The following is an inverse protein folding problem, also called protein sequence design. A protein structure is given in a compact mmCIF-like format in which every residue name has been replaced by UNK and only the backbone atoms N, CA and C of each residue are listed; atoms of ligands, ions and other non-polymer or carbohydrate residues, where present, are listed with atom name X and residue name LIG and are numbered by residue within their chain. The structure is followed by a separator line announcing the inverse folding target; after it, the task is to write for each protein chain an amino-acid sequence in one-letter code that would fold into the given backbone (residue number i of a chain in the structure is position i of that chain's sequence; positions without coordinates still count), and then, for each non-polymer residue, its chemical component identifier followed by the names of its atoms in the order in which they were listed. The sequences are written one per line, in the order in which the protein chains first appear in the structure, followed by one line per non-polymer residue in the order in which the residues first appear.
data_IF_020644585346
#
_entry.id   IF_020644585346
#
_cell.length_a   1.000
_cell.length_b   1.000
_cell.length_c   1.000
_cell.angle_alpha   90.00
_cell.angle_beta   90.00
_cell.angle_gamma   90.00
#
_symmetry.space_group_name_H-M   'P 1'
#
loop_
_entity.id
_entity.type
_entity.pdbx_description
1 polymer ?
#
# COMPACT_ATOMS: atom_id res chain seq x y z
N UNK A 1 13.43 -23.42 11.48
CA UNK A 1 12.35 -22.87 11.15
C UNK A 1 12.23 -21.93 10.28
N UNK A 2 11.90 -21.67 8.68
CA UNK A 2 12.14 -20.37 8.08
C UNK A 2 11.16 -19.52 8.77
N UNK A 3 12.68 -18.32 9.03
CA UNK A 3 11.69 -17.01 9.41
C UNK A 3 10.61 -15.93 8.76
N UNK A 4 9.94 -15.78 9.93
CA UNK A 4 8.46 -15.30 9.21
C UNK A 4 8.79 -13.98 8.13
N UNK A 5 7.93 -13.51 7.29
CA UNK A 5 8.07 -12.61 6.14
C UNK A 5 8.15 -11.64 6.97
N UNK A 6 9.71 -10.31 6.62
CA UNK A 6 9.90 -9.24 6.91
C UNK A 6 8.79 -8.13 6.78
N UNK A 7 7.92 -8.22 7.22
CA UNK A 7 6.42 -7.43 6.19
C UNK A 7 6.28 -6.00 6.67
N UNK A 8 5.59 -4.98 6.71
CA UNK A 8 5.18 -3.44 6.86
C UNK A 8 3.63 -3.04 5.83
N UNK A 9 3.10 -2.81 6.44
CA UNK A 9 2.22 -1.93 6.16
C UNK A 9 2.17 -0.53 6.10
N UNK A 10 1.90 0.24 4.51
CA UNK A 10 1.92 1.59 4.81
C UNK A 10 0.82 2.66 3.94
N UNK A 11 0.29 3.74 5.06
CA UNK A 11 -0.83 4.55 4.47
C UNK A 11 -0.15 5.96 3.97
N UNK A 12 0.11 6.60 3.44
CA UNK A 12 0.78 7.48 2.77
C UNK A 12 1.97 7.56 2.76
N UNK A 13 2.44 6.65 2.73
CA UNK A 13 3.76 6.41 3.34
C UNK A 13 4.06 6.17 4.59
N UNK A 14 3.64 6.62 5.95
CA UNK A 14 3.95 5.81 7.13
C UNK A 14 3.53 4.48 7.03
N UNK A 15 4.26 3.85 7.89
CA UNK A 15 4.53 2.92 8.45
C UNK A 15 2.95 2.70 9.80
N UNK A 16 2.43 1.84 9.55
CA UNK A 16 1.67 1.41 10.74
C UNK A 16 2.31 0.35 11.68
N UNK A 17 1.69 0.69 12.80
CA UNK A 17 2.35 -0.36 13.66
C UNK A 17 1.40 -1.52 14.05
N UNK A 18 1.85 -2.26 14.44
CA UNK A 18 1.03 -3.82 15.31
C UNK A 18 0.94 -4.38 13.72
N UNK A 19 1.66 -4.20 13.10
CA UNK A 19 1.23 -5.72 11.91
C UNK A 19 1.79 -7.49 12.80
N UNK A 20 0.82 -8.01 12.71
CA UNK A 20 0.66 -9.46 13.48
C UNK A 20 1.10 -10.54 11.93
N UNK A 21 2.10 -11.50 12.11
CA UNK A 21 2.42 -11.93 11.03
C UNK A 21 2.44 -13.85 11.61
N UNK A 22 1.55 -14.21 11.03
CA UNK A 22 1.27 -15.73 11.89
C UNK A 22 1.27 -16.90 10.35
N UNK A 23 1.24 -18.03 10.93
CA UNK A 23 1.07 -19.39 9.46
C UNK A 23 2.17 -20.12 9.56
N UNK A 24 2.73 -20.77 8.05
CA UNK A 24 3.66 -21.59 8.20
C UNK A 24 4.33 -20.84 6.82
N UNK A 25 5.84 -21.61 6.45
CA UNK A 25 6.71 -21.00 5.15
C UNK A 25 5.48 -21.84 3.91
N UNK A 26 5.46 -20.32 2.79
CA UNK A 26 4.08 -20.74 1.91
C UNK A 26 2.79 -20.47 2.46
N UNK A 27 2.59 -20.08 3.34
CA UNK A 27 1.29 -19.46 3.75
C UNK A 27 0.60 -18.78 5.06
N UNK A 28 0.98 -17.60 4.76
CA UNK A 28 1.51 -16.61 6.11
C UNK A 28 0.40 -16.00 5.84
N UNK A 29 -0.33 -15.08 7.05
CA UNK A 29 -1.54 -14.46 7.64
C UNK A 29 -1.01 -13.52 8.32
N UNK A 30 -1.29 -12.28 7.62
CA UNK A 30 -1.04 -10.68 8.08
C UNK A 30 -2.55 -10.69 8.65
N UNK A 31 -2.24 -9.67 9.80
CA UNK A 31 -3.23 -8.99 10.31
C UNK A 31 -2.84 -7.45 10.84
N UNK A 32 -3.36 -6.23 9.80
CA UNK A 32 -2.83 -4.81 10.22
C UNK A 32 -3.78 -4.51 11.00
N UNK A 33 -3.96 -3.72 12.51
CA UNK A 33 -4.68 -3.04 13.04
C UNK A 33 -4.41 -1.26 12.29
N UNK A 34 -5.94 -1.12 11.92
CA UNK A 34 -6.02 -0.04 11.19
C UNK A 34 -6.48 1.55 11.96
N UNK A 35 -5.61 1.87 12.53
CA UNK A 35 -6.05 3.28 13.61
C UNK A 35 -6.63 4.04 13.24
N UNK A 36 -7.73 4.72 14.15
CA UNK A 36 -8.98 5.67 13.52
C UNK A 36 -8.04 6.72 12.94
N UNK A 37 -7.19 7.30 13.29
CA UNK A 37 -6.71 8.54 12.83
C UNK A 37 -6.15 8.34 11.18
N UNK A 38 -6.08 7.23 10.73
CA UNK A 38 -5.53 6.55 9.54
C UNK A 38 -7.03 6.41 8.49
N UNK A 39 -8.41 6.37 9.24
CA UNK A 39 -9.52 5.99 8.54
C UNK A 39 -10.19 7.50 8.43
N UNK A 40 -9.84 8.58 6.98
CA UNK A 40 -10.30 9.67 6.28
C UNK A 40 -11.74 9.10 5.72
N UNK A 41 -12.35 10.53 5.05
CA UNK A 41 -13.06 10.01 4.07
C UNK A 41 -13.11 9.60 2.89
N UNK A 42 -13.40 9.06 2.17
CA UNK A 42 -13.10 8.45 0.49
C UNK A 42 -12.14 7.23 0.35
N UNK A 43 -11.51 6.88 -0.30
CA UNK A 43 -10.83 5.69 -1.06
C UNK A 43 -9.45 5.63 -0.63
N UNK A 44 -9.40 4.81 1.04
CA UNK A 44 -7.75 4.68 1.83
C UNK A 44 -7.41 3.40 0.69
N UNK A 45 -5.91 3.66 0.25
CA UNK A 45 -5.14 2.75 0.34
C UNK A 45 -4.04 2.27 1.23
N UNK A 46 -3.55 1.40 1.43
CA UNK A 46 -2.63 0.30 2.56
C UNK A 46 -1.92 -0.40 1.33
N UNK A 47 -0.59 -0.07 1.51
CA UNK A 47 0.37 -0.69 0.38
C UNK A 47 0.94 -2.10 1.82
N UNK A 48 1.37 -3.12 1.54
CA UNK A 48 2.03 -4.14 1.84
C UNK A 48 3.46 -4.52 1.24
N UNK A 49 4.45 -4.12 2.00
CA UNK A 49 5.84 -3.95 2.18
C UNK A 49 6.66 -5.12 2.48
N UNK A 50 8.05 -5.38 1.59
CA UNK A 50 8.85 -5.70 2.45
C UNK A 50 9.75 -4.68 2.69
N UNK A 51 10.25 -4.75 4.69
CA UNK A 51 10.79 -4.18 5.27
C UNK A 51 11.70 -3.49 4.22
N UNK A 52 11.92 -1.72 4.27
CA UNK A 52 13.16 -1.42 3.75
C UNK A 52 12.80 -1.33 1.75
N UNK A 53 11.97 -2.24 1.48
CA UNK A 53 11.87 -2.27 0.25
C UNK A 53 10.41 -0.88 -0.30
N UNK A 54 10.92 -0.36 -1.51
CA UNK A 54 9.91 0.52 -2.05
C UNK A 54 8.88 0.09 -2.74
N UNK A 55 9.10 -1.18 -3.41
CA UNK A 55 8.12 -1.74 -3.99
C UNK A 55 6.95 -2.27 -3.39
N UNK A 56 5.71 -2.09 -3.65
CA UNK A 56 4.80 -2.92 -2.60
C UNK A 56 4.17 -4.39 -3.21
N UNK A 57 4.60 -5.16 -2.47
CA UNK A 57 3.79 -6.87 -2.75
C UNK A 57 2.59 -7.17 -2.96
N UNK A 58 1.74 -6.17 -2.70
CA UNK A 58 0.08 -6.10 -2.56
C UNK A 58 -0.27 -5.15 -1.66
N UNK A 59 -1.68 -4.78 -2.19
CA UNK A 59 -2.43 -3.79 -0.85
C UNK A 59 -3.82 -4.07 -1.26
N UNK A 60 -4.43 -3.49 0.23
CA UNK A 60 -6.03 -3.05 0.43
C UNK A 60 -6.39 -2.01 0.10
N UNK A 61 -8.12 -2.13 -0.27
CA UNK A 61 -8.27 -0.49 0.16
C UNK A 61 -9.66 -0.51 0.94
N UNK A 62 -9.37 0.76 2.09
CA UNK A 62 -10.71 0.83 2.72
C UNK A 62 -11.77 1.99 1.99
N UNK A 63 -13.11 1.80 1.72
CA UNK A 63 -13.74 3.17 1.46
C UNK A 63 -14.68 3.41 2.41
N UNK A 64 -14.21 4.70 3.23
CA UNK A 64 -15.29 5.22 4.21
C UNK A 64 -16.02 6.60 3.61
N UNK A 65 -17.21 6.90 4.07
CA UNK A 65 -17.67 7.99 4.45
C UNK A 65 -19.06 7.86 3.02
N UNK A 66 -19.64 8.67 2.49
CA UNK A 66 -20.78 8.58 1.79
C UNK A 66 -20.49 8.62 0.18
N UNK A 67 -21.02 7.31 -0.68
CA UNK A 67 -20.99 7.16 -1.67
C UNK A 67 -21.14 8.42 -3.08
N UNK A 68 -20.50 8.87 -3.86
CA UNK A 68 -20.58 9.27 -4.63
C UNK A 68 -19.75 8.40 -6.04
N UNK A 69 -20.29 7.42 -6.01
CA UNK A 69 -19.63 5.92 -6.04
C UNK A 69 -18.92 5.87 -7.26
N UNK A 70 -19.73 6.09 -8.43
CA UNK A 70 -19.17 5.55 -9.68
C UNK A 70 -18.55 6.77 -10.69
N UNK A 71 -18.70 8.14 -10.70
CA UNK A 71 -18.02 8.82 -11.36
C UNK A 71 -16.94 9.55 -10.45
N UNK A 72 -16.91 9.38 -9.31
CA UNK A 72 -15.64 10.09 -8.54
C UNK A 72 -14.71 8.48 -8.38
N UNK A 73 -14.84 7.24 -8.35
CA UNK A 73 -14.26 6.07 -8.52
C UNK A 73 -13.48 6.06 -9.85
N UNK A 74 -14.43 6.25 -10.72
CA UNK A 74 -13.74 6.40 -12.50
C UNK A 74 -12.85 7.09 -12.74
N UNK A 75 -12.64 8.43 -12.33
CA UNK A 75 -11.89 9.89 -11.68
C UNK A 75 -10.61 9.76 -11.45
N UNK A 76 -10.96 8.99 -10.17
CA UNK A 76 -10.11 8.51 -9.05
C UNK A 76 -8.74 7.51 -9.87
N UNK A 77 -9.27 6.67 -10.30
CA UNK A 77 -8.92 5.11 -11.30
C UNK A 77 -7.37 5.76 -12.05
N UNK A 78 -8.48 6.75 -13.07
CA UNK A 78 -7.43 7.41 -14.12
C UNK A 78 -6.79 8.61 -13.39
N UNK A 79 -6.91 9.11 -12.38
CA UNK A 79 -5.77 10.20 -11.32
C UNK A 79 -4.56 8.83 -11.21
N UNK A 80 -5.03 7.67 -10.57
CA UNK A 80 -3.83 6.99 -10.17
C UNK A 80 -2.99 6.17 -11.01
N UNK A 81 -3.67 6.18 -12.39
CA UNK A 81 -2.97 5.44 -13.28
C UNK A 81 -2.02 6.48 -13.77
N UNK A 82 -1.93 7.59 -13.77
CA UNK A 82 -1.27 8.72 -14.46
C UNK A 82 -0.62 8.49 -12.94
N UNK A 83 -0.46 8.82 -12.06
CA UNK A 83 0.27 8.83 -10.81
C UNK A 83 1.10 7.71 -11.06
N UNK A 84 1.00 6.62 -11.34
CA UNK A 84 1.91 5.36 -11.30
C UNK A 84 2.77 5.17 -12.48
N UNK A 85 1.95 6.12 -13.57
CA UNK A 85 2.97 6.01 -14.79
C UNK A 85 4.23 7.01 -14.17
N UNK A 86 3.84 8.20 -13.24
CA UNK A 86 4.77 9.11 -13.43
C UNK A 86 5.45 8.80 -12.11
N UNK A 87 5.53 8.13 -11.41
CA UNK A 87 6.11 7.17 -10.06
C UNK A 87 6.99 6.18 -10.83
N UNK A 88 6.47 5.42 -11.70
CA UNK A 88 7.59 4.47 -12.79
C UNK A 88 9.09 5.05 -13.39
N UNK A 89 8.08 6.21 -14.37
CA UNK A 89 9.20 6.96 -14.99
C UNK A 89 9.98 7.58 -13.88
N UNK A 90 9.85 7.85 -12.42
CA UNK A 90 10.42 8.81 -11.70
C UNK A 90 11.36 7.79 -11.57
N UNK A 91 11.50 6.54 -10.83
CA UNK A 91 12.07 5.28 -10.39
C UNK A 91 13.09 5.20 -11.37
N UNK A 92 12.48 5.10 -12.86
CA UNK A 92 13.54 4.54 -13.68
C UNK A 92 14.32 6.17 -13.81
N UNK A 93 14.24 6.95 -13.87
CA UNK A 93 15.65 8.01 -14.10
C UNK A 93 16.12 8.09 -12.48
N UNK A 94 15.53 7.86 -11.44
CA UNK A 94 16.39 7.67 -10.32
C UNK A 94 17.65 7.00 -10.19
N UNK A 95 17.43 5.77 -11.06
CA UNK A 95 18.09 4.56 -11.47
C UNK A 95 19.07 4.62 -12.48
N UNK A 96 18.91 5.52 -13.20
CA UNK A 96 20.05 6.53 -14.39
C UNK A 96 20.70 6.88 -14.22
N UNK A 97 20.46 7.89 -12.97
CA UNK A 97 21.05 9.09 -12.88
C UNK A 97 22.15 8.47 -11.45
N UNK A 98 21.99 7.36 -10.69
CA UNK A 98 23.15 6.71 -10.09
C UNK A 98 24.14 5.63 -10.95
N UNK A 99 23.92 5.54 -11.89
CA UNK A 99 25.04 5.16 -12.59
C UNK A 99 26.40 5.67 -13.40
#
# INVERSE_FOLDING_TARGET
MPESPDLEVRHLGEVLEGLAVSGKPGDWRITQPIPVSALNEGVLSFLVCRKGESEPIDSFTLVAGAPLAEDLRAEIDLLRAELDLLKRAFRQHCAESEA
#
